data_IF_037098232381
#
_entry.id   IF_037098232381
#
_cell.length_a   1.000
_cell.length_b   1.000
_cell.length_c   1.000
_cell.angle_alpha   90.00
_cell.angle_beta   90.00
_cell.angle_gamma   90.00
#
_symmetry.space_group_name_H-M   'P 1'
#
loop_
_entity.id
_entity.type
_entity.pdbx_description
1 polymer ?
#
# COMPACT_ATOMS: atom_id res chain seq x y z
N UNK A 1 0.58 22.79 -12.12
CA UNK A 1 0.73 22.65 -13.55
C UNK A 1 1.61 21.25 -13.57
N UNK A 2 3.24 21.43 -13.96
CA UNK A 2 4.11 20.46 -14.07
C UNK A 2 4.20 19.67 -12.93
N UNK A 3 3.69 19.72 -12.05
CA UNK A 3 4.45 18.73 -11.02
C UNK A 3 2.82 17.75 -11.27
N UNK A 4 1.44 17.98 -11.27
CA UNK A 4 0.83 17.54 -11.33
C UNK A 4 0.44 16.73 -12.81
N UNK A 5 1.56 17.12 -13.85
CA UNK A 5 1.86 16.18 -15.00
C UNK A 5 2.90 15.08 -14.56
N UNK A 6 3.77 15.00 -14.16
CA UNK A 6 4.98 14.77 -13.64
C UNK A 6 3.89 13.21 -12.58
N UNK A 7 2.92 13.41 -11.95
CA UNK A 7 2.55 12.46 -11.38
C UNK A 7 1.82 11.62 -12.12
N UNK A 8 1.17 12.38 -13.14
CA UNK A 8 -0.24 11.74 -13.83
C UNK A 8 0.94 10.75 -14.72
N UNK A 9 1.91 10.99 -15.23
CA UNK A 9 2.64 10.02 -16.21
C UNK A 9 3.41 9.19 -15.58
N UNK A 10 3.73 8.97 -14.09
CA UNK A 10 4.41 8.22 -12.93
C UNK A 10 3.43 7.09 -12.76
N UNK A 11 2.08 7.72 -12.46
CA UNK A 11 0.83 7.06 -12.65
C UNK A 11 0.69 6.03 -13.56
N UNK A 12 0.72 6.68 -14.70
CA UNK A 12 0.54 5.47 -16.30
C UNK A 12 1.16 4.76 -16.05
N UNK A 13 2.83 5.00 -16.02
CA UNK A 13 3.87 4.24 -16.12
C UNK A 13 3.82 2.85 -15.09
N UNK A 14 3.71 3.21 -13.90
CA UNK A 14 3.17 1.74 -12.34
C UNK A 14 1.94 1.05 -13.22
N UNK A 15 0.68 1.63 -13.53
CA UNK A 15 -0.10 1.36 -14.76
C UNK A 15 0.43 0.53 -15.58
N UNK A 16 0.75 1.22 -16.20
CA UNK A 16 1.30 -0.50 -17.27
C UNK A 16 2.47 -1.32 -17.02
N UNK A 17 3.27 -1.09 -16.00
CA UNK A 17 4.23 -1.90 -15.47
C UNK A 17 3.56 -2.91 -15.03
N UNK A 18 2.46 -2.86 -13.85
CA UNK A 18 1.55 -3.67 -13.80
C UNK A 18 1.18 -4.54 -14.33
N UNK A 19 0.04 -3.60 -15.78
CA UNK A 19 -0.51 -4.90 -16.30
C UNK A 19 0.22 -5.35 -17.02
N UNK A 20 1.08 -4.94 -17.24
CA UNK A 20 2.03 -5.84 -18.03
C UNK A 20 2.91 -7.32 -17.00
N UNK A 21 2.93 -7.35 -15.56
CA UNK A 21 3.04 -8.05 -14.82
C UNK A 21 1.80 -9.50 -14.59
N UNK A 22 0.73 -8.82 -14.34
CA UNK A 22 -0.50 -9.10 -14.83
C UNK A 22 -0.72 -10.19 -16.39
N UNK A 23 -0.14 -9.83 -17.09
CA UNK A 23 -0.36 -9.90 -18.42
C UNK A 23 0.87 -11.37 -18.78
N UNK A 24 1.97 -11.41 -18.01
CA UNK A 24 2.86 -12.92 -17.64
C UNK A 24 2.74 -13.85 -16.46
N UNK A 25 1.49 -13.34 -16.22
CA UNK A 25 1.09 -14.50 -14.88
C UNK A 25 2.07 -14.23 -13.77
N UNK A 26 3.04 -13.60 -13.82
CA UNK A 26 3.39 -13.04 -12.33
C UNK A 26 2.76 -12.27 -11.43
N UNK A 27 1.95 -12.36 -10.65
CA UNK A 27 1.31 -12.17 -10.09
C UNK A 27 2.26 -10.83 -8.95
N UNK A 28 3.18 -11.81 -8.24
CA UNK A 28 4.27 -11.58 -7.79
C UNK A 28 5.08 -10.09 -8.26
N UNK A 29 4.69 -9.02 -8.10
CA UNK A 29 5.33 -8.06 -8.13
C UNK A 29 6.16 -8.00 -7.05
N UNK A 30 7.52 -7.88 -7.61
CA UNK A 30 8.70 -8.09 -6.53
C UNK A 30 8.76 -6.81 -6.14
N UNK A 31 8.33 -6.52 -4.91
CA UNK A 31 8.34 -4.68 -4.30
C UNK A 31 9.87 -4.57 -4.31
N UNK A 32 10.76 -5.59 -3.89
CA UNK A 32 12.44 -4.31 -4.21
C UNK A 32 12.50 -4.12 -5.54
N UNK A 33 12.11 -4.69 -6.31
CA UNK A 33 12.52 -3.93 -8.01
C UNK A 33 11.52 -3.30 -8.46
N UNK A 34 10.40 -3.06 -8.26
CA UNK A 34 9.38 -1.93 -8.11
C UNK A 34 10.22 -0.39 -7.40
N UNK A 35 9.75 -0.89 -5.94
CA UNK A 35 10.55 0.56 -5.16
C UNK A 35 11.94 0.34 -5.79
N UNK A 36 13.05 -0.45 -5.89
CA UNK A 36 13.94 0.20 -6.73
C UNK A 36 14.27 1.10 -7.92
N UNK A 37 12.99 0.91 -9.21
CA UNK A 37 12.80 1.83 -10.26
C UNK A 37 12.62 2.99 -9.67
N UNK A 38 11.28 2.70 -8.23
CA UNK A 38 10.59 4.14 -8.27
C UNK A 38 11.88 5.05 -7.94
N UNK A 39 13.07 4.48 -7.03
CA UNK A 39 13.85 5.09 -6.24
C UNK A 39 14.68 6.05 -7.43
N UNK A 40 15.57 4.78 -8.66
CA UNK A 40 16.21 5.56 -9.57
C UNK A 40 15.54 6.26 -10.39
N UNK A 41 14.54 6.36 -10.39
CA UNK A 41 13.19 7.41 -11.36
C UNK A 41 13.80 8.83 -10.67
N UNK A 42 13.37 8.70 -9.70
CA UNK A 42 13.19 10.02 -8.44
C UNK A 42 14.80 10.53 -8.68
N UNK A 43 15.82 9.47 -8.53
CA UNK A 43 16.88 10.31 -8.65
C UNK A 43 17.37 10.73 -9.64
N UNK A 44 17.42 10.39 -11.13
CA UNK A 44 17.08 10.64 -12.47
C UNK A 44 16.41 12.53 -12.55
N UNK A 45 14.85 12.22 -12.23
CA UNK A 45 14.32 13.34 -12.20
C UNK A 45 14.95 14.42 -11.46
N UNK A 46 15.51 13.65 -10.40
CA UNK A 46 16.25 15.03 -9.10
C UNK A 46 17.49 15.89 -10.40
N UNK A 47 18.28 15.19 -10.83
CA UNK A 47 19.32 15.64 -11.29
C UNK A 47 19.15 16.36 -12.62
N UNK A 48 18.38 15.98 -13.30
CA UNK A 48 17.59 16.66 -14.48
C UNK A 48 16.67 17.98 -13.93
N UNK A 49 15.51 18.04 -12.95
CA UNK A 49 15.05 19.54 -12.78
C UNK A 49 15.97 20.02 -11.97
N UNK A 50 17.47 19.87 -10.94
CA UNK A 50 18.23 20.70 -10.25
C UNK A 50 18.95 21.52 -11.16
N UNK A 51 19.10 21.74 -12.71
CA UNK A 51 19.80 22.48 -13.22
C UNK A 51 19.90 23.95 -13.45
N UNK A 52 18.88 23.86 -12.88
CA UNK A 52 18.28 25.62 -13.09
C UNK A 52 17.58 26.48 -11.73
N UNK A 53 17.09 25.08 -10.97
CA UNK A 53 15.98 24.99 -9.70
C UNK A 53 16.31 25.24 -8.46
N UNK A 54 15.87 26.26 -7.87
CA UNK A 54 16.25 26.51 -6.14
C UNK A 54 16.12 25.16 -5.36
N UNK A 55 17.35 24.39 -4.84
CA UNK A 55 17.41 23.38 -4.08
C UNK A 55 16.33 23.11 -2.99
N UNK A 56 16.07 23.85 -2.36
CA UNK A 56 14.78 23.72 -1.26
C UNK A 56 13.75 23.53 -2.80
N UNK A 57 13.47 24.00 -3.91
CA UNK A 57 12.16 23.47 -4.60
C UNK A 57 12.47 22.15 -5.44
N UNK A 58 13.15 21.78 -5.58
CA UNK A 58 14.11 20.26 -6.05
C UNK A 58 13.45 19.36 -5.31
N UNK A 59 13.89 19.61 -3.78
CA UNK A 59 13.78 18.60 -2.79
C UNK A 59 12.38 18.38 -2.84
N UNK A 60 11.77 19.17 -2.15
CA UNK A 60 10.25 19.47 -2.23
C UNK A 60 9.41 18.61 -3.41
N UNK A 61 9.58 19.06 -4.23
CA UNK A 61 9.17 18.35 -5.63
C UNK A 61 9.16 16.85 -5.94
N UNK A 62 10.94 16.32 -5.62
CA UNK A 62 11.04 15.06 -5.48
C UNK A 62 10.50 14.30 -4.32
N UNK A 63 10.11 14.65 -3.15
CA UNK A 63 9.37 14.55 -2.00
C UNK A 63 8.33 14.27 -2.55
N UNK A 64 7.60 15.00 -3.34
CA UNK A 64 6.26 14.86 -3.51
C UNK A 64 5.85 13.48 -4.75
N UNK A 65 7.10 13.58 -5.53
CA UNK A 65 6.85 12.51 -6.52
C UNK A 65 7.09 11.02 -5.65
N UNK A 66 7.91 10.98 -4.49
CA UNK A 66 8.00 9.82 -3.62
C UNK A 66 6.97 9.40 -3.35
N UNK A 67 6.46 10.42 -2.67
CA UNK A 67 5.02 10.31 -2.12
C UNK A 67 4.01 9.93 -2.74
N UNK A 68 4.06 10.50 -4.01
CA UNK A 68 2.72 9.66 -4.93
C UNK A 68 3.72 8.52 -5.35
N UNK A 69 4.69 8.25 -5.36
CA UNK A 69 4.88 6.65 -5.99
C UNK A 69 4.77 5.73 -4.60
N UNK A 70 5.01 5.98 -3.26
CA UNK A 70 4.77 5.21 -2.30
C UNK A 70 3.11 4.83 -2.13
N UNK A 71 2.40 5.70 -2.65
CA UNK A 71 0.94 5.55 -2.61
C UNK A 71 0.24 4.81 -3.28
N UNK A 72 0.92 5.07 -4.95
CA UNK A 72 0.98 3.99 -5.81
C UNK A 72 1.36 2.45 -5.72
N UNK A 73 2.40 2.51 -5.25
CA UNK A 73 2.90 1.04 -4.99
C UNK A 73 2.23 0.26 -3.51
N UNK A 74 1.47 1.14 -2.97
CA UNK A 74 0.61 0.35 -1.85
C UNK A 74 -1.35 0.28 -2.24
N UNK A 75 -1.47 0.77 -3.12
CA UNK A 75 -2.49 0.28 -4.04
C UNK A 75 -2.28 -1.23 -4.49
N UNK A 76 -1.38 -1.77 -5.09
CA UNK A 76 -1.12 -3.04 -5.43
C UNK A 76 -1.47 -4.46 -4.55
N UNK A 77 -0.80 -4.25 -3.57
CA UNK A 77 -1.22 -5.05 -2.50
C UNK A 77 -2.33 -4.88 -1.84
N UNK A 78 -3.05 -3.80 -1.46
CA UNK A 78 -4.51 -3.54 -1.25
C UNK A 78 -5.29 -4.19 -2.33
N UNK A 79 -5.07 -3.74 -3.51
CA UNK A 79 -6.24 -4.42 -4.57
C UNK A 79 -5.92 -6.40 -4.29
N UNK A 80 -4.67 -6.37 -4.78
CA UNK A 80 -4.36 -8.04 -4.43
C UNK A 80 -5.11 -8.76 -3.13
N UNK A 81 -5.01 -8.10 -2.26
CA UNK A 81 -5.43 -8.61 -0.98
C UNK A 81 -7.21 -8.39 -1.08
N UNK A 82 -7.76 -7.25 -1.16
CA UNK A 82 -9.09 -6.93 -1.58
C UNK A 82 -9.75 -8.32 -2.92
N UNK A 83 -8.89 -8.69 -3.97
CA UNK A 83 -9.05 -9.76 -4.58
C UNK A 83 -9.58 -10.85 -3.91
N UNK A 84 -8.48 -11.19 -2.84
CA UNK A 84 -8.40 -12.47 -2.08
C UNK A 84 -9.09 -12.26 -1.27
N UNK A 85 -9.56 -11.65 -0.89
CA UNK A 85 -10.50 -11.13 0.44
C UNK A 85 -12.13 -11.87 -0.21
N UNK A 86 -12.50 -11.71 -1.29
CA UNK A 86 -13.79 -12.27 -2.23
C UNK A 86 -13.39 -13.68 -3.07
N UNK A 87 -12.53 -13.62 -3.10
CA UNK A 87 -11.88 -15.07 -4.27
C UNK A 87 -12.13 -16.44 -2.83
N UNK A 88 -12.17 -16.08 -1.51
CA UNK A 88 -12.25 -17.08 -0.67
C UNK A 88 -13.61 -17.42 -0.12
N UNK A 89 -14.53 -18.20 -0.44
CA UNK A 89 -15.64 -18.42 0.02
C UNK A 89 -16.01 -18.99 0.95
N UNK A 90 -17.26 -19.58 1.93
CA UNK A 90 -17.45 -20.07 3.17
C UNK A 90 -17.16 -21.84 2.65
N UNK A 91 -17.19 -22.09 1.42
CA UNK A 91 -16.73 -23.50 1.21
C UNK A 91 -15.48 -23.98 1.44
N UNK A 92 -14.39 -23.31 1.92
CA UNK A 92 -13.61 -23.59 2.55
C UNK A 92 -13.46 -23.93 4.07
N UNK A 93 -14.93 -23.81 4.52
CA UNK A 93 -14.72 -24.02 6.18
C UNK A 93 -14.67 -23.34 7.19
N UNK A 94 -14.92 -23.41 8.76
CA UNK A 94 -14.50 -22.53 9.16
C UNK A 94 -13.28 -21.52 9.76
N UNK A 95 -12.73 -22.21 8.80
CA UNK A 95 -11.32 -21.63 9.37
C UNK A 95 -10.75 -20.63 7.68
N UNK A 96 -11.74 -20.06 7.23
CA UNK A 96 -11.56 -19.26 6.26
C UNK A 96 -11.68 -17.76 6.64
N UNK A 97 -12.50 -17.55 7.96
CA UNK A 97 -12.47 -16.40 8.61
C UNK A 97 -11.08 -16.24 8.85
N UNK A 98 -10.29 -16.62 9.53
CA UNK A 98 -8.73 -16.49 10.09
C UNK A 98 -7.92 -15.90 8.91
N UNK A 99 -7.86 -16.86 7.63
CA UNK A 99 -7.84 -16.11 6.56
C UNK A 99 -8.19 -14.91 5.98
N UNK A 100 -9.37 -14.52 5.75
CA UNK A 100 -9.66 -13.56 5.17
C UNK A 100 -9.92 -12.53 6.86
N UNK A 101 -9.54 -12.35 7.60
CA UNK A 101 -9.15 -11.68 8.90
C UNK A 101 -7.40 -11.42 8.35
N UNK A 102 -6.58 -12.32 8.41
CA UNK A 102 -5.06 -11.96 7.78
C UNK A 102 -5.01 -11.33 6.64
N UNK A 103 -5.92 -11.39 6.22
CA UNK A 103 -5.94 -10.88 3.85
C UNK A 103 -6.00 -9.51 4.79
N UNK A 104 -7.57 -9.46 5.36
CA UNK A 104 -8.01 -7.60 5.71
C UNK A 104 -6.91 -6.99 6.95
N UNK A 105 -6.41 -7.54 7.23
CA UNK A 105 -4.96 -7.04 8.06
C UNK A 105 -3.95 -6.16 7.38
N UNK A 106 -3.83 -7.24 6.18
CA UNK A 106 -2.53 -6.87 5.10
C UNK A 106 -2.80 -5.07 4.36
N UNK A 107 -4.37 -5.00 3.83
CA UNK A 107 -4.61 -4.08 3.31
C UNK A 107 -4.31 -3.24 4.74
N UNK A 108 -5.08 -3.28 5.76
CA UNK A 108 -5.20 -1.93 7.14
C UNK A 108 -3.47 -1.85 7.14
N UNK A 109 -2.30 -2.48 7.29
CA UNK A 109 -1.16 -2.45 7.28
C UNK A 109 -0.85 -1.90 6.00
N UNK A 110 -0.94 -2.01 5.02
CA UNK A 110 -0.39 -1.41 4.18
C UNK A 110 -0.92 0.27 3.87
N UNK A 111 -2.25 0.38 4.12
CA UNK A 111 -2.68 1.74 4.11
C UNK A 111 -2.14 2.46 5.15
N UNK A 112 -1.40 1.99 6.36
CA UNK A 112 -1.29 2.52 7.36
C UNK A 112 0.17 3.11 7.34
N UNK A 113 0.81 2.08 6.54
CA UNK A 113 1.94 2.12 6.16
C UNK A 113 2.44 3.49 4.96
N UNK A 114 1.47 3.10 4.17
CA UNK A 114 1.55 4.44 3.28
C UNK A 114 1.72 5.90 3.45
N UNK A 115 0.26 6.24 4.51
CA UNK A 115 -0.30 7.44 4.91
C UNK A 115 0.88 7.53 6.16
N UNK A 116 2.02 6.63 6.51
CA UNK A 116 3.12 7.63 7.55
C UNK A 116 3.97 7.62 6.06
N UNK A 117 4.95 6.65 5.92
CA UNK A 117 5.95 7.50 4.41
C UNK A 117 5.24 8.37 3.17
N UNK A 118 4.26 8.84 2.85
CA UNK A 118 4.19 9.84 1.94
C UNK A 118 3.76 11.07 3.13
N UNK A 119 2.98 10.79 4.12
CA UNK A 119 2.87 11.99 5.20
C UNK A 119 4.21 12.45 5.45
N UNK A 120 5.20 11.64 5.74
CA UNK A 120 6.54 12.05 6.14
C UNK A 120 6.80 13.28 5.47
N UNK A 121 7.23 12.29 3.92
CA UNK A 121 7.63 13.04 2.84
C UNK A 121 7.49 13.93 2.60
N UNK A 122 6.04 14.71 2.67
CA UNK A 122 5.39 15.62 2.56
C UNK A 122 4.82 16.95 3.80
N UNK A 123 5.84 16.37 4.54
CA UNK A 123 5.51 16.65 5.90
C UNK A 123 4.32 17.42 6.71
N UNK A 124 3.18 16.36 6.00
CA UNK A 124 1.99 16.00 6.85
C UNK A 124 1.83 15.31 7.47
N UNK A 125 1.93 16.19 9.18
CA UNK A 125 2.27 15.21 10.29
C UNK A 125 0.62 14.72 10.73
N UNK A 126 -0.17 15.61 10.60
CA UNK A 126 -1.52 14.59 10.62
C UNK A 126 -2.12 13.32 9.57
N UNK A 127 -1.46 13.38 8.20
CA UNK A 127 -1.53 11.97 8.16
C UNK A 127 -0.84 10.87 8.76
N UNK A 128 0.78 10.93 9.01
CA UNK A 128 1.36 10.13 9.71
C UNK A 128 0.74 9.82 10.67
N UNK A 129 0.43 10.82 11.87
CA UNK A 129 -0.70 9.99 12.94
C UNK A 129 -1.58 9.70 13.20
N UNK A 130 -3.06 9.79 11.67
CA UNK A 130 -3.96 8.84 11.60
C UNK A 130 -3.24 7.45 11.08
N UNK A 131 -2.03 7.35 10.25
CA UNK A 131 -1.82 6.03 9.74
C UNK A 131 -0.92 5.18 10.79
N UNK A 132 -0.53 5.96 12.05
CA UNK A 132 0.28 5.68 13.29
C UNK A 132 -0.34 4.61 13.91
N UNK A 133 -1.80 5.58 14.14
CA UNK A 133 -3.13 5.19 15.58
C UNK A 133 -3.69 3.79 14.68
N UNK A 134 -3.96 3.65 13.09
CA UNK A 134 -3.99 2.60 12.77
C UNK A 134 -3.15 1.52 12.88
N UNK A 135 -1.99 1.75 12.27
CA UNK A 135 -1.08 0.62 12.49
C UNK A 135 -0.76 -0.02 14.22
N UNK A 136 -0.63 0.63 14.81
CA UNK A 136 -0.84 0.11 16.36
C UNK A 136 -1.80 -0.45 16.69
N UNK A 137 -3.31 -0.19 16.32
CA UNK A 137 -4.47 -0.95 16.43
C UNK A 137 -4.91 -1.74 15.64
N UNK A 138 -4.26 -2.07 14.63
CA UNK A 138 -4.56 -3.34 13.79
C UNK A 138 -4.55 -4.75 14.49
N UNK A 139 -3.27 -5.24 15.01
CA UNK A 139 -3.31 -6.43 15.66
C UNK A 139 -4.47 -6.51 17.31
N UNK A 140 -4.44 -5.45 17.44
CA UNK A 140 -5.63 -5.41 18.44
C UNK A 140 -6.81 -6.45 17.83
N UNK A 141 -7.40 -5.34 16.88
CA UNK A 141 -8.68 -5.23 15.97
C UNK A 141 -8.63 -6.67 15.71
N UNK A 142 -7.58 -7.57 14.82
CA UNK A 142 -7.49 -8.92 14.03
C UNK A 142 -7.52 -9.86 15.60
N UNK A 143 -6.85 -9.46 16.24
CA UNK A 143 -6.94 -10.87 17.74
C UNK A 143 -8.34 -10.59 17.86
N UNK A 144 -8.45 -9.88 18.48
CA UNK A 144 -10.12 -9.46 19.11
C UNK A 144 -11.17 -10.23 18.46
N UNK A 145 -11.02 -9.59 16.79
CA UNK A 145 -12.02 -10.69 15.83
C UNK A 145 -11.91 -12.09 15.71
N UNK A 146 -10.57 -12.20 16.14
CA UNK A 146 -10.17 -13.85 15.84
C UNK A 146 -10.65 -14.82 16.85
N UNK A 147 -10.74 -13.97 18.08
CA UNK A 147 -11.12 -14.58 19.15
C UNK A 147 -12.72 -14.76 19.36
N UNK A 148 -13.18 -13.69 19.23
CA UNK A 148 -14.85 -13.37 19.06
C UNK A 148 -15.07 -14.64 18.25
N UNK A 149 -14.79 -14.60 17.00
CA UNK A 149 -15.15 -16.09 16.42
C UNK A 149 -14.54 -17.41 16.65
N UNK A 150 -13.76 -17.58 16.95
CA UNK A 150 -13.48 -18.79 17.44
C UNK A 150 -14.41 -19.41 18.76
N UNK A 151 -14.31 -18.39 19.95
CA UNK A 151 -15.56 -18.57 20.76
C UNK A 151 -17.13 -19.13 20.43
N UNK A 152 -17.31 -18.16 19.70
CA UNK A 152 -18.82 -18.14 18.84
C UNK A 152 -19.02 -19.69 18.32
N UNK A 153 -18.10 -19.89 17.56
CA UNK A 153 -17.79 -21.42 16.58
C UNK A 153 -18.30 -22.16 17.54
N UNK A 154 -16.85 -22.31 18.80
CA UNK A 154 -17.03 -23.53 19.49
C UNK A 154 -18.20 -23.65 20.55
N UNK A 155 -18.90 -22.47 20.90
CA UNK A 155 -20.22 -22.42 21.22
C UNK A 155 -21.61 -23.13 20.45
N UNK A 156 -21.54 -23.01 19.39
CA UNK A 156 -22.12 -23.54 18.65
C UNK A 156 -22.21 -24.96 18.18
N UNK A 157 -20.85 -25.54 18.21
CA UNK A 157 -20.14 -27.06 18.78
C UNK A 157 -21.53 -27.53 19.89
N UNK A 158 -21.44 -27.34 20.70
CA UNK A 158 -21.87 -27.43 21.63
C UNK A 158 -23.16 -27.57 22.05
N UNK A 159 -24.12 -26.91 21.34
CA UNK A 159 -25.72 -26.90 21.05
C UNK A 159 -25.97 -27.88 19.98
#
# INVERSE_FOLDING_TARGET
MISELFVLIYAIIIIGFVAWNIKKGSFVIEPSKLVITIIILSIIATIILSRNIDIYVTIRSIAKILAGGIMFAGVLPMISAGIGLFRFGDEYGPNIFYARNHITGIIDTTASLVMIFAGLLIFRLDLVAVGFFFFILIPFVGNALANAYYYSYQRRLKE
#
